data_IF_800564683798
#
_entry.id   IF_800564683798
#
_cell.length_a   1.000
_cell.length_b   1.000
_cell.length_c   1.000
_cell.angle_alpha   90.00
_cell.angle_beta   90.00
_cell.angle_gamma   90.00
#
_symmetry.space_group_name_H-M   'P 1'
#
loop_
_entity.id
_entity.type
_entity.pdbx_description
1 polymer ?
#
# COMPACT_ATOMS: atom_id res chain seq x y z
N UNK A 1 24.14 7.69 4.85
CA UNK A 1 23.69 6.61 2.81
C UNK A 1 23.18 7.29 1.93
N UNK A 2 23.04 6.77 0.87
CA UNK A 2 22.16 7.65 -0.17
C UNK A 2 21.12 6.59 -0.33
N UNK A 3 20.01 7.71 -0.46
CA UNK A 3 18.98 7.38 -0.23
C UNK A 3 18.23 6.84 -1.64
N UNK A 4 17.04 5.80 -1.03
CA UNK A 4 17.01 4.28 -2.16
C UNK A 4 15.95 4.81 -3.70
N UNK A 5 16.01 4.98 -4.48
CA UNK A 5 15.69 5.05 -5.65
C UNK A 5 13.98 4.34 -5.81
N UNK A 6 13.33 5.46 -6.61
CA UNK A 6 11.93 4.52 -6.90
C UNK A 6 12.31 3.50 -7.67
N UNK A 7 12.88 3.18 -8.82
CA UNK A 7 13.26 2.03 -9.64
C UNK A 7 13.68 0.98 -8.14
N UNK A 8 14.24 1.05 -7.17
CA UNK A 8 14.73 0.40 -6.15
C UNK A 8 13.39 -0.25 -5.18
N UNK A 9 12.99 0.48 -4.94
CA UNK A 9 12.22 0.63 -3.70
C UNK A 9 11.70 -0.55 -3.31
N UNK A 10 10.77 -1.48 -4.42
CA UNK A 10 9.62 -2.86 -4.37
C UNK A 10 10.59 -4.07 -4.80
N UNK A 11 9.94 -4.70 -3.54
CA UNK A 11 10.63 -6.19 -4.03
C UNK A 11 9.60 -6.78 -4.02
N UNK A 12 9.53 -8.11 -5.53
CA UNK A 12 8.56 -8.74 -5.45
C UNK A 12 9.06 -10.39 -5.40
N UNK A 13 8.25 -11.08 -4.44
CA UNK A 13 8.83 -12.92 -4.58
C UNK A 13 7.50 -13.57 -4.72
N UNK A 14 7.58 -14.89 -5.97
CA UNK A 14 6.05 -15.28 -6.28
C UNK A 14 6.44 -16.67 -5.45
N UNK A 15 5.44 -16.68 -4.48
CA UNK A 15 5.01 -17.51 -3.58
C UNK A 15 4.65 -18.82 -4.12
N UNK A 16 3.48 -19.14 -5.15
CA UNK A 16 2.41 -19.84 -5.69
C UNK A 16 2.48 -19.25 -6.49
N UNK A 17 1.50 -20.25 -7.58
CA UNK A 17 1.32 -20.18 -8.90
C UNK A 17 0.72 -18.51 -9.24
N UNK A 18 -0.11 -18.48 -8.57
CA UNK A 18 -1.14 -17.53 -8.74
C UNK A 18 -0.90 -16.35 -8.00
N UNK A 19 -0.09 -16.01 -6.84
CA UNK A 19 0.36 -15.29 -5.27
C UNK A 19 1.49 -14.72 -5.66
N UNK A 20 1.93 -13.64 -5.36
CA UNK A 20 3.03 -12.86 -5.08
C UNK A 20 3.29 -12.46 -3.98
N UNK A 21 4.29 -12.12 -3.18
CA UNK A 21 4.08 -11.12 -2.06
C UNK A 21 4.87 -9.96 -2.74
N UNK A 22 4.53 -8.54 -2.42
CA UNK A 22 5.32 -7.29 -2.73
C UNK A 22 5.71 -6.80 -1.46
N UNK A 23 6.51 -6.31 -1.47
CA UNK A 23 6.88 -5.43 -0.41
C UNK A 23 8.10 -4.29 -0.53
N UNK A 24 8.24 -3.53 0.39
CA UNK A 24 9.17 -2.33 0.91
C UNK A 24 10.52 -2.69 1.39
N UNK A 25 11.35 -2.97 1.05
CA UNK A 25 12.52 -3.70 1.95
C UNK A 25 13.18 -3.14 2.73
N UNK A 26 13.04 -1.79 2.62
CA UNK A 26 13.89 -0.68 3.22
C UNK A 26 13.01 -0.51 4.46
N UNK A 27 11.70 -0.81 4.42
CA UNK A 27 11.31 -0.35 5.35
C UNK A 27 11.53 -1.85 6.43
N UNK A 28 11.87 -1.22 7.89
CA UNK A 28 11.91 -2.18 9.31
C UNK A 28 10.85 -3.19 9.11
N UNK A 29 10.98 -4.44 9.49
CA UNK A 29 10.26 -5.56 9.45
C UNK A 29 8.89 -5.51 10.34
N UNK A 30 9.26 -4.52 11.23
CA UNK A 30 7.90 -4.24 12.07
C UNK A 30 7.29 -3.27 11.80
N UNK A 31 7.22 -2.50 10.77
CA UNK A 31 6.76 -1.70 10.12
C UNK A 31 6.18 -1.90 8.35
N UNK A 32 6.79 -2.93 8.16
CA UNK A 32 6.65 -3.40 6.79
C UNK A 32 5.48 -4.14 6.26
N UNK A 33 4.81 -3.49 5.38
CA UNK A 33 3.42 -3.74 4.94
C UNK A 33 3.97 -5.30 3.44
N UNK A 34 2.83 -6.47 4.36
CA UNK A 34 3.16 -7.70 3.21
C UNK A 34 2.24 -7.18 1.75
N UNK A 35 2.19 -6.37 1.09
CA UNK A 35 1.28 -6.78 -0.26
C UNK A 35 1.04 -8.05 -1.10
N UNK A 36 0.25 -8.47 -1.25
CA UNK A 36 -0.62 -9.52 -1.70
C UNK A 36 -1.22 -9.52 -3.00
N UNK A 37 -0.25 -9.72 -3.98
CA UNK A 37 -1.25 -9.77 -5.64
C UNK A 37 -1.61 -11.44 -5.62
N UNK A 38 -3.04 -11.61 -6.18
CA UNK A 38 -3.35 -12.84 -6.19
C UNK A 38 -4.08 -12.70 -7.85
N UNK A 39 -3.80 -13.71 -8.68
CA UNK A 39 -4.35 -13.41 -10.23
C UNK A 39 -5.21 -14.20 -10.38
N UNK A 40 -6.36 -13.61 -10.87
CA UNK A 40 -7.49 -14.29 -11.15
C UNK A 40 -7.61 -14.63 -12.34
N UNK A 41 -8.56 -15.78 -12.69
CA UNK A 41 -9.30 -15.68 -14.04
C UNK A 41 -9.29 -13.98 -15.24
N UNK A 42 -10.27 -13.70 -14.27
CA UNK A 42 -10.68 -12.33 -15.38
C UNK A 42 -10.40 -11.25 -14.72
N UNK A 43 -9.46 -11.04 -13.36
CA UNK A 43 -9.04 -9.79 -13.06
C UNK A 43 -8.60 -10.30 -11.39
N UNK A 44 -7.21 -9.41 -11.41
CA UNK A 44 -6.89 -9.54 -10.26
C UNK A 44 -7.42 -9.16 -8.91
N UNK A 45 -6.37 -9.46 -7.57
CA UNK A 45 -6.50 -9.29 -6.48
C UNK A 45 -5.56 -8.44 -5.98
N UNK A 46 -5.56 -7.24 -5.27
CA UNK A 46 -4.84 -6.63 -4.66
C UNK A 46 -4.55 -6.63 -3.15
N UNK A 47 -4.13 -7.19 -2.70
CA UNK A 47 -4.36 -6.69 -0.80
C UNK A 47 -3.42 -5.87 -0.62
N UNK A 48 -3.86 -4.57 -0.18
CA UNK A 48 -2.83 -3.61 0.88
C UNK A 48 -1.77 -2.69 -0.09
N UNK A 49 -1.37 -1.83 -0.48
CA UNK A 49 -0.51 -0.81 -1.31
C UNK A 49 0.45 -0.53 -0.45
N UNK A 50 0.95 -0.54 0.74
CA UNK A 50 2.29 0.07 1.65
C UNK A 50 2.43 1.77 1.64
N UNK A 51 3.38 1.98 2.00
CA UNK A 51 3.32 3.09 2.58
C UNK A 51 3.18 4.40 1.66
N UNK A 52 3.08 4.28 0.15
CA UNK A 52 2.51 5.11 -0.76
C UNK A 52 3.83 6.54 -1.22
N UNK A 53 4.86 6.20 -0.75
CA UNK A 53 6.03 7.31 -0.55
C UNK A 53 6.44 7.26 -2.28
N UNK A 54 6.75 5.87 -2.63
CA UNK A 54 6.37 6.00 -4.58
C UNK A 54 5.15 5.34 -5.15
N UNK A 55 5.09 5.52 -6.54
CA UNK A 55 3.70 4.98 -7.02
C UNK A 55 3.90 3.62 -7.13
N UNK A 56 3.07 2.52 -6.13
CA UNK A 56 2.95 1.16 -6.49
C UNK A 56 3.19 0.98 -8.13
N UNK A 57 1.65 1.58 -8.65
CA UNK A 57 1.41 1.23 -10.04
C UNK A 57 2.28 1.62 -11.07
N UNK A 58 2.72 2.76 -10.79
CA UNK A 58 3.97 2.98 -11.75
C UNK A 58 5.23 2.12 -11.51
N UNK A 59 5.78 1.42 -10.73
CA UNK A 59 7.33 0.48 -10.51
C UNK A 59 7.00 -0.93 -10.46
N UNK A 60 5.91 -1.49 -10.10
CA UNK A 60 5.36 -2.82 -9.69
C UNK A 60 4.54 -3.28 -11.05
N UNK A 61 5.15 -3.72 -12.47
CA UNK A 61 4.19 -3.42 -13.57
C UNK A 61 3.02 -4.69 -13.34
N UNK A 62 3.42 -5.39 -12.55
CA UNK A 62 2.17 -6.40 -11.94
C UNK A 62 1.04 -6.21 -11.40
N UNK A 63 0.65 -5.43 -10.76
CA UNK A 63 -0.54 -4.65 -10.62
C UNK A 63 -1.00 -3.94 -11.55
N UNK A 64 -0.09 -3.58 -12.48
CA UNK A 64 -1.15 -2.41 -13.72
C UNK A 64 -1.53 -3.66 -14.93
N UNK A 65 -1.08 -4.49 -15.17
CA UNK A 65 -1.07 -5.33 -16.39
C UNK A 65 -2.90 -5.61 -16.58
N UNK A 66 -3.50 -6.00 -15.39
CA UNK A 66 -4.70 -6.33 -15.96
C UNK A 66 -6.00 -5.54 -15.12
N UNK A 67 -7.13 -6.20 -15.02
CA UNK A 67 -7.89 -5.10 -14.13
C UNK A 67 -7.98 -5.75 -12.75
N UNK A 68 -8.02 -5.02 -12.01
CA UNK A 68 -7.39 -5.31 -10.49
C UNK A 68 -8.78 -4.97 -9.58
N UNK A 69 -9.08 -5.76 -8.40
CA UNK A 69 -9.79 -5.08 -7.31
C UNK A 69 -8.61 -5.17 -6.15
N UNK A 70 -8.67 -3.71 -6.02
CA UNK A 70 -7.92 -3.59 -4.84
C UNK A 70 -8.57 -3.32 -3.14
N UNK A 71 -7.89 -4.44 -2.29
CA UNK A 71 -8.78 -4.30 -1.01
C UNK A 71 -7.71 -3.83 0.18
N UNK A 72 -8.21 -2.80 1.01
CA UNK A 72 -7.78 -2.70 2.32
C UNK A 72 -8.09 -3.77 3.30
N UNK A 73 -7.08 -4.46 3.52
CA UNK A 73 -7.52 -5.19 4.81
C UNK A 73 -7.34 -4.58 6.17
N UNK A 74 -7.07 -3.28 6.54
CA UNK A 74 -7.31 -2.47 7.26
C UNK A 74 -6.73 -1.01 7.03
N UNK A 75 -6.98 0.40 7.52
CA UNK A 75 -7.01 1.47 7.31
C UNK A 75 -5.36 2.10 8.50
N UNK A 76 -4.40 1.60 8.27
CA UNK A 76 -3.25 2.11 9.16
C UNK A 76 -2.12 2.37 7.49
N UNK A 77 -1.37 3.54 7.97
CA UNK A 77 -0.33 3.86 6.85
C UNK A 77 -0.23 3.36 5.75
N UNK A 78 0.38 2.37 6.59
CA UNK A 78 1.79 1.53 5.43
C UNK A 78 1.14 0.66 5.21
N UNK A 79 -0.37 0.61 4.94
CA UNK A 79 -1.15 -0.36 4.40
C UNK A 79 -2.21 0.04 3.04
N UNK A 80 -2.20 1.36 3.22
CA UNK A 80 -3.29 1.96 1.93
C UNK A 80 -2.69 3.60 1.17
N UNK A 81 -1.27 3.11 0.94
CA UNK A 81 -0.68 4.29 1.09
C UNK A 81 -0.92 4.73 -0.43
N UNK A 82 -1.04 3.97 -1.30
CA UNK A 82 -1.36 3.74 -3.50
C UNK A 82 -3.01 3.23 -3.22
N UNK A 83 -3.59 2.98 -2.69
CA UNK A 83 -5.06 2.73 -2.66
C UNK A 83 -5.89 3.91 -3.98
N UNK A 84 -5.15 5.18 -3.91
CA UNK A 84 -5.88 6.10 -4.78
C UNK A 84 -5.15 5.68 -5.98
N UNK A 85 -4.52 5.20 -5.98
CA UNK A 85 -3.71 4.57 -7.80
C UNK A 85 -4.80 3.46 -8.57
N UNK A 86 -5.83 3.11 -7.45
CA UNK A 86 -6.46 1.99 -8.61
C UNK A 86 -7.77 2.15 -8.54
N UNK A 87 -8.21 2.72 -9.42
CA UNK A 87 -10.07 2.99 -9.60
C UNK A 87 -10.77 1.60 -9.20
N UNK A 88 -11.10 0.63 -8.86
CA UNK A 88 -11.50 -0.21 -8.34
C UNK A 88 -11.31 -0.60 -6.69
N UNK A 89 -11.90 0.14 -5.78
CA UNK A 89 -11.05 -0.02 -4.48
C UNK A 89 -12.64 -0.81 -3.62
N UNK A 90 -12.12 -1.75 -2.63
CA UNK A 90 -12.86 -2.70 -1.30
C UNK A 90 -12.20 -2.27 0.09
N UNK A 91 -13.47 -2.22 0.59
CA UNK A 91 -12.92 -2.21 2.04
C UNK A 91 -14.10 -2.75 2.79
N UNK A 92 -13.52 -3.11 4.49
CA UNK A 92 -14.88 -3.31 5.31
C UNK A 92 -15.64 -1.90 5.44
N UNK A 93 -16.78 -2.11 5.84
CA UNK A 93 -18.04 -0.69 5.88
C UNK A 93 -16.56 -0.34 7.61
N UNK A 94 -16.45 -0.51 8.22
CA UNK A 94 -16.26 0.37 9.62
C UNK A 94 -14.57 0.90 9.23
N UNK A 95 -14.24 0.49 8.11
CA UNK A 95 -13.17 1.31 7.91
C UNK A 95 -12.83 2.32 6.71
N UNK A 96 -14.38 2.62 5.89
CA UNK A 96 -14.81 3.34 4.81
C UNK A 96 -14.87 4.60 5.42
N UNK A 97 -14.80 5.14 6.31
CA UNK A 97 -14.67 6.75 6.40
C UNK A 97 -13.13 6.87 6.51
N UNK A 98 -12.38 6.21 7.36
CA UNK A 98 -11.14 6.52 7.48
C UNK A 98 -10.09 6.40 6.01
N UNK A 99 -10.06 5.64 5.22
CA UNK A 99 -10.07 5.32 3.72
C UNK A 99 -10.09 6.56 3.28
N UNK A 100 -11.62 6.91 3.03
CA UNK A 100 -12.29 8.80 2.26
C UNK A 100 -11.46 9.48 2.86
N UNK A 101 -10.82 9.59 4.15
CA UNK A 101 -10.47 11.04 4.63
C UNK A 101 -9.12 10.67 5.39
N UNK A 102 -8.27 9.62 4.82
CA UNK A 102 -6.77 9.04 5.61
C UNK A 102 -6.28 10.01 6.59
N UNK A 103 -6.60 10.72 7.74
CA UNK A 103 -5.79 11.50 8.48
C UNK A 103 -4.45 10.85 8.99
N UNK A 104 -3.89 11.33 9.29
CA UNK A 104 -2.82 11.05 10.02
C UNK A 104 -2.87 10.27 11.15
N UNK A 105 -3.47 11.26 12.01
CA UNK A 105 -4.10 10.76 13.58
C UNK A 105 -5.13 9.38 13.59
N UNK A 106 -5.97 9.43 12.38
CA UNK A 106 -6.46 7.68 12.21
C UNK A 106 -5.71 6.59 11.55
N UNK A 107 -4.68 7.00 11.05
CA UNK A 107 -3.97 6.48 10.08
C UNK A 107 -1.96 5.79 11.05
N UNK A 108 -2.35 6.26 11.98
CA UNK A 108 -1.24 6.69 12.85
C UNK A 108 -0.02 6.80 12.11
N UNK A 109 -0.18 7.00 11.24
CA UNK A 109 1.16 7.41 10.37
C UNK A 109 1.47 8.95 11.15
N UNK A 110 0.95 9.93 12.07
CA UNK A 110 1.44 10.86 13.49
C UNK A 110 2.20 10.32 14.12
N UNK A 111 2.08 8.79 14.72
CA UNK A 111 3.11 7.90 15.35
C UNK A 111 3.99 7.04 14.83
N UNK A 112 4.26 6.70 13.47
CA UNK A 112 4.84 5.77 13.28
C UNK A 112 5.66 6.30 12.03
N UNK A 113 4.90 7.25 11.11
CA UNK A 113 5.72 7.62 9.69
C UNK A 113 6.69 8.56 10.34
N UNK A 114 7.51 7.45 10.34
CA UNK A 114 9.07 8.61 11.15
C UNK A 114 10.59 7.82 10.33
N UNK A 115 11.53 8.88 10.15
CA UNK A 115 12.64 8.43 9.88
C UNK A 115 13.19 6.96 9.99
N UNK A 116 12.85 6.89 11.50
CA UNK A 116 12.75 5.61 12.33
C UNK A 116 12.29 4.44 11.83
N UNK A 117 11.37 4.36 11.00
CA UNK A 117 10.68 3.02 10.23
C UNK A 117 11.64 2.58 8.90
N UNK A 118 12.74 3.38 9.08
CA UNK A 118 13.36 2.85 7.61
C UNK A 118 15.16 2.31 8.14
N UNK A 119 15.44 1.12 7.58
CA UNK A 119 16.79 0.89 7.16
C UNK A 119 17.46 1.61 6.55
N UNK A 120 16.91 2.15 5.28
CA UNK A 120 17.48 3.45 4.24
C UNK A 120 16.51 3.92 3.85
N UNK A 121 16.19 5.25 3.96
CA UNK A 121 15.29 6.39 3.51
C UNK A 121 14.81 6.09 1.99
N UNK A 122 13.99 6.40 1.62
CA UNK A 122 13.76 6.57 0.30
C UNK A 122 13.90 7.97 -0.20
N UNK A 123 14.19 8.34 -1.68
CA UNK A 123 14.87 9.69 -2.31
C UNK A 123 13.26 10.53 -1.92
N UNK A 124 13.95 11.69 -1.72
CA UNK A 124 13.06 12.49 -1.39
C UNK A 124 11.99 12.42 0.09
N UNK A 125 12.37 11.67 0.58
CA UNK A 125 11.42 11.49 2.12
C UNK A 125 11.67 12.74 2.68
N UNK A 126 10.57 13.02 3.37
CA UNK A 126 10.22 14.06 4.47
C UNK A 126 8.81 13.60 5.38
N UNK A 127 9.64 13.33 6.80
CA UNK A 127 8.16 12.91 8.25
C UNK A 127 7.19 13.58 7.80
N UNK A 128 7.90 15.27 7.44
CA UNK A 128 7.30 16.47 8.42
C UNK A 128 5.53 16.49 7.00
N UNK A 129 5.78 15.87 5.70
CA UNK A 129 5.28 16.26 4.75
C UNK A 129 4.38 14.75 4.23
N UNK A 130 4.60 13.69 5.02
CA UNK A 130 3.66 12.76 4.76
C UNK A 130 2.54 12.70 4.87
N UNK A 131 1.77 12.31 3.49
CA UNK A 131 0.51 12.48 4.23
C UNK A 131 -0.01 11.20 3.02
N UNK A 132 -1.46 10.71 3.02
CA UNK A 132 -2.00 9.62 2.41
C UNK A 132 -3.32 10.18 1.63
N UNK A 133 -3.22 10.09 0.44
CA UNK A 133 -4.81 10.51 -0.59
C UNK A 133 -5.58 9.94 -0.52
N UNK A 134 -6.41 10.31 -0.29
CA UNK A 134 -8.18 10.12 -0.01
C UNK A 134 -8.36 9.00 -0.95
N UNK A 135 -9.17 7.82 -0.90
CA UNK A 135 -9.13 6.72 -1.77
C UNK A 135 -10.64 6.47 -1.53
N UNK A 136 -11.60 6.81 -1.26
CA UNK A 136 -13.02 6.06 -1.10
C UNK A 136 -13.03 5.22 -2.05
N UNK A 137 -13.32 4.13 -1.08
CA UNK A 137 -14.05 2.49 -1.74
C UNK A 137 -15.71 2.64 -2.64
N UNK A 138 -15.58 1.91 -3.14
CA UNK A 138 -17.08 1.77 -4.63
C UNK A 138 -17.89 0.66 -3.70
N UNK A 139 -17.00 -0.41 -3.20
CA UNK A 139 -17.55 -1.50 -2.76
C UNK A 139 -17.16 -1.86 -1.23
N UNK A 140 -18.23 -1.90 -0.31
CA UNK A 140 -17.63 -1.85 1.12
C UNK A 140 -18.18 -3.28 1.43
N UNK A 141 -17.44 -4.18 2.42
CA UNK A 141 -17.61 -5.14 2.96
C UNK A 141 -18.14 -4.96 4.39
N UNK A 142 -18.95 -6.42 4.43
CA UNK A 142 -19.46 -6.54 5.93
C UNK A 142 -19.39 -8.10 6.06
N UNK A 143 -19.49 -8.37 7.60
CA UNK A 143 -19.59 -9.69 8.31
C UNK A 143 -20.40 -10.45 7.17
N UNK A 144 -20.07 -11.70 7.61
CA UNK A 144 -20.87 -12.78 6.65
C UNK A 144 -20.47 -13.11 4.96
#
# INVERSE_FOLDING_TARGET
>A
MTPIAAKDWYETIRMADAVTLIHEPWIKPFFRCNMWHVRGRDRDLLFDTGLGHFSLRRHVRLVAERPLLCVASHTHFDHIGCHHEFPERCVHTAEAEILADPRNEWTVADRYATDEMFDRLPEGWDASRYRIRPAPAQRLLAHG
#
